data_IF_913220332627
#
_entry.id   IF_913220332627
#
_cell.length_a   1.000
_cell.length_b   1.000
_cell.length_c   1.000
_cell.angle_alpha   90.00
_cell.angle_beta   90.00
_cell.angle_gamma   90.00
#
_symmetry.space_group_name_H-M   'P 1'
#
loop_
_entity.id
_entity.type
_entity.pdbx_description
1 polymer ?
#
# COMPACT_ATOMS: atom_id res chain seq x y z
N UNK A 1 43.60 -3.06 -15.19
CA UNK A 1 41.89 -3.44 -15.24
C UNK A 1 41.85 -1.70 -14.55
N UNK A 2 41.04 -1.67 -16.56
CA UNK A 2 40.09 -0.18 -16.19
C UNK A 2 38.96 -0.23 -15.68
N UNK A 3 38.70 0.19 -14.53
CA UNK A 3 37.18 0.04 -14.05
C UNK A 3 36.09 0.94 -14.55
N UNK A 4 35.11 0.35 -14.96
CA UNK A 4 33.91 1.05 -15.58
C UNK A 4 33.31 1.67 -15.02
N UNK A 5 32.92 3.12 -14.19
CA UNK A 5 31.97 3.20 -13.29
C UNK A 5 30.40 3.40 -14.19
N UNK A 6 29.54 2.67 -13.78
CA UNK A 6 28.53 3.06 -14.20
C UNK A 6 27.78 3.85 -13.22
N UNK A 7 26.93 5.18 -14.20
CA UNK A 7 26.32 5.98 -12.91
C UNK A 7 25.17 5.23 -12.33
N UNK A 8 24.55 6.03 -11.57
CA UNK A 8 23.11 5.46 -10.98
C UNK A 8 21.97 5.41 -11.59
N UNK A 9 21.99 6.64 -12.13
CA UNK A 9 20.98 7.28 -12.78
C UNK A 9 21.72 7.96 -14.09
N UNK A 10 21.35 7.77 -15.59
CA UNK A 10 21.79 8.36 -17.00
C UNK A 10 21.61 10.00 -16.95
N UNK A 11 22.94 10.57 -16.83
CA UNK A 11 22.96 11.98 -17.07
C UNK A 11 22.12 12.80 -17.35
N UNK A 12 21.75 12.47 -18.75
CA UNK A 12 20.70 13.75 -19.50
C UNK A 12 18.58 12.97 -18.35
N UNK A 13 18.34 11.91 -17.89
CA UNK A 13 17.23 12.00 -17.05
C UNK A 13 17.65 12.77 -15.59
N UNK A 14 18.92 12.98 -15.35
CA UNK A 14 19.13 13.78 -13.86
C UNK A 14 18.78 15.26 -14.26
N UNK A 15 18.70 15.41 -15.33
CA UNK A 15 18.89 17.06 -16.27
C UNK A 15 17.32 17.40 -16.26
N UNK A 16 16.54 16.54 -16.85
CA UNK A 16 15.06 16.58 -17.39
C UNK A 16 13.86 16.17 -16.33
N UNK A 17 14.38 15.29 -15.19
CA UNK A 17 13.20 14.43 -14.49
C UNK A 17 13.58 15.66 -13.38
N UNK A 18 11.89 15.81 -12.22
CA UNK A 18 12.44 16.36 -10.78
C UNK A 18 12.40 15.29 -9.90
N UNK A 19 13.04 16.26 -9.28
CA UNK A 19 14.16 15.17 -7.63
C UNK A 19 13.25 13.75 -7.55
N UNK A 20 11.87 13.84 -7.14
CA UNK A 20 11.10 12.41 -7.03
C UNK A 20 11.64 11.17 -8.11
N UNK A 21 11.55 11.88 -9.01
CA UNK A 21 11.70 11.12 -10.38
C UNK A 21 13.50 10.39 -10.67
N UNK A 22 14.24 11.15 -10.55
CA UNK A 22 14.92 10.67 -10.13
C UNK A 22 16.16 10.63 -8.93
N UNK A 23 14.74 10.02 -7.95
CA UNK A 23 15.41 9.45 -6.72
C UNK A 23 14.25 8.18 -6.54
N UNK A 24 13.74 7.46 -7.30
CA UNK A 24 12.71 6.58 -7.97
C UNK A 24 13.67 5.85 -8.90
N UNK A 25 14.67 6.60 -9.58
CA UNK A 25 15.11 5.72 -10.13
C UNK A 25 16.83 5.31 -9.60
N UNK A 26 17.01 6.27 -8.79
CA UNK A 26 18.50 6.18 -7.75
C UNK A 26 17.93 4.71 -6.62
N UNK A 27 16.52 4.74 -6.48
CA UNK A 27 16.29 4.00 -5.80
C UNK A 27 15.89 2.28 -6.04
N UNK A 28 15.61 2.34 -7.57
CA UNK A 28 15.81 1.25 -8.43
C UNK A 28 17.10 0.49 -8.38
N UNK A 29 18.25 1.87 -9.08
CA UNK A 29 19.76 1.00 -8.61
C UNK A 29 20.01 0.65 -7.92
N UNK A 30 19.77 1.34 -6.35
CA UNK A 30 20.17 1.02 -5.37
C UNK A 30 19.65 -0.47 -4.54
N UNK A 31 18.28 -0.87 -5.09
CA UNK A 31 17.68 -1.93 -5.21
C UNK A 31 18.33 -3.53 -5.93
N UNK A 32 19.38 -3.02 -6.77
CA UNK A 32 19.79 -4.08 -7.65
C UNK A 32 21.98 -4.14 -6.96
N UNK A 33 21.95 -3.61 -5.86
CA UNK A 33 23.10 -3.58 -5.38
C UNK A 33 23.35 -4.62 -4.36
N UNK A 34 24.31 -4.97 -3.95
CA UNK A 34 24.18 -6.02 -2.52
C UNK A 34 25.09 -5.37 -1.75
N UNK A 35 24.70 -5.16 -0.32
CA UNK A 35 25.19 -4.88 0.67
C UNK A 35 24.36 -3.82 1.48
N UNK A 36 25.24 -2.88 2.14
CA UNK A 36 25.08 -1.80 2.51
C UNK A 36 24.86 -0.21 1.61
N UNK A 37 24.37 0.43 1.89
CA UNK A 37 24.62 1.85 0.90
C UNK A 37 25.30 2.64 1.80
N UNK A 38 25.96 3.52 1.35
CA UNK A 38 26.94 4.46 1.91
C UNK A 38 26.36 6.10 1.07
N UNK A 39 25.67 6.83 1.74
CA UNK A 39 25.94 8.48 0.96
C UNK A 39 26.93 8.60 0.37
N UNK A 40 28.13 8.93 0.94
CA UNK A 40 29.97 9.07 0.24
C UNK A 40 30.49 8.72 -0.83
N UNK A 41 29.89 7.05 -0.52
CA UNK A 41 30.38 5.77 -1.34
C UNK A 41 29.52 6.02 -3.22
N UNK A 42 28.28 6.34 -2.64
CA UNK A 42 27.35 6.51 -3.74
C UNK A 42 27.63 7.64 -4.79
N UNK A 43 28.08 9.11 -3.85
CA UNK A 43 28.15 10.32 -4.66
C UNK A 43 29.75 10.16 -5.39
N UNK A 44 30.54 9.67 -4.14
CA UNK A 44 31.83 9.26 -4.92
C UNK A 44 31.96 8.19 -6.30
N UNK A 45 31.34 7.46 -6.48
CA UNK A 45 31.04 6.57 -7.48
C UNK A 45 30.43 7.43 -8.61
N UNK A 46 29.38 7.99 -8.48
CA UNK A 46 28.35 8.70 -9.53
C UNK A 46 29.39 9.65 -9.58
N UNK A 47 30.29 10.55 -9.29
CA UNK A 47 31.06 11.79 -9.59
C UNK A 47 32.13 11.00 -10.42
N UNK A 48 32.99 10.18 -10.28
CA UNK A 48 33.77 9.00 -11.01
C UNK A 48 32.82 8.32 -12.61
N UNK A 49 31.61 8.04 -12.66
CA UNK A 49 30.71 7.65 -13.56
C UNK A 49 30.61 9.10 -14.11
N UNK A 50 30.56 10.34 -14.02
CA UNK A 50 30.03 11.19 -15.05
C UNK A 50 31.23 12.71 -15.44
N UNK A 51 32.75 11.52 -14.90
CA UNK A 51 33.90 12.48 -15.12
C UNK A 51 33.88 13.31 -16.15
N UNK A 52 33.33 12.43 -17.42
CA UNK A 52 33.20 12.81 -18.58
C UNK A 52 32.10 14.15 -19.14
N UNK A 53 31.15 14.36 -18.14
CA UNK A 53 30.06 15.65 -18.35
C UNK A 53 30.61 16.86 -17.75
N UNK A 54 30.22 17.71 -19.02
CA UNK A 54 30.58 19.17 -18.47
C UNK A 54 30.42 20.13 -17.04
N UNK A 55 28.83 19.66 -16.63
CA UNK A 55 28.40 19.72 -15.79
C UNK A 55 28.17 18.44 -14.41
N UNK A 56 29.29 17.72 -14.29
CA UNK A 56 29.80 16.71 -13.35
C UNK A 56 28.86 17.11 -11.72
N UNK A 57 29.63 18.39 -11.07
CA UNK A 57 29.11 18.57 -9.75
C UNK A 57 27.32 18.93 -10.27
N UNK A 58 26.93 19.89 -10.58
CA UNK A 58 25.87 19.76 -10.98
C UNK A 58 24.50 18.23 -10.67
N UNK A 59 25.06 17.22 -11.78
CA UNK A 59 24.35 15.95 -11.52
C UNK A 59 24.65 15.50 -10.07
N UNK A 60 25.99 15.29 -9.84
CA UNK A 60 26.01 15.09 -8.19
C UNK A 60 25.15 15.33 -6.97
N UNK A 61 24.45 16.77 -7.24
CA UNK A 61 24.27 17.53 -6.62
C UNK A 61 22.55 17.15 -6.98
N UNK A 62 22.31 16.99 -7.67
CA UNK A 62 20.79 16.59 -7.82
C UNK A 62 20.40 14.92 -7.46
N UNK A 63 21.66 13.96 -7.64
CA UNK A 63 21.61 12.67 -7.12
C UNK A 63 21.93 13.16 -5.57
N UNK A 64 22.23 13.89 -5.17
CA UNK A 64 21.79 14.07 -3.47
C UNK A 64 20.73 14.55 -3.09
N UNK A 65 20.23 15.54 -3.53
CA UNK A 65 18.77 16.12 -3.35
C UNK A 65 17.92 14.59 -3.52
N UNK A 66 18.16 13.88 -4.54
CA UNK A 66 17.41 12.81 -4.65
C UNK A 66 17.60 11.57 -3.60
N UNK A 67 18.79 11.59 -2.96
CA UNK A 67 19.02 10.60 -1.66
C UNK A 67 18.27 10.79 -0.55
N UNK A 68 18.45 12.64 -0.50
CA UNK A 68 17.95 13.21 0.52
C UNK A 68 16.23 13.20 0.39
N UNK A 69 16.04 13.14 -0.36
CA UNK A 69 13.99 12.97 -0.78
C UNK A 69 13.96 11.52 -0.63
N UNK A 70 15.18 10.71 -0.33
CA UNK A 70 14.72 8.74 -0.41
C UNK A 70 14.63 8.21 1.12
N UNK A 71 15.40 9.25 2.06
CA UNK A 71 15.52 9.53 3.79
C UNK A 71 14.53 10.27 4.34
N UNK A 72 13.94 11.34 3.60
CA UNK A 72 12.96 11.73 4.01
C UNK A 72 11.43 11.30 4.12
N UNK A 73 11.70 10.62 2.90
CA UNK A 73 10.03 9.61 2.26
C UNK A 73 10.10 8.36 3.63
N UNK A 74 11.06 7.72 4.42
CA UNK A 74 11.59 6.67 4.59
C UNK A 74 12.08 5.51 3.95
N UNK A 75 12.23 5.77 2.69
CA UNK A 75 12.63 4.68 1.66
C UNK A 75 14.28 3.44 2.29
N UNK A 76 14.72 4.78 3.06
CA UNK A 76 16.23 4.70 3.49
C UNK A 76 16.13 4.38 5.16
N UNK A 77 16.56 3.18 5.49
CA UNK A 77 16.83 3.28 6.86
C UNK A 77 18.27 2.78 7.28
N UNK A 78 18.42 3.62 9.04
CA UNK A 78 19.70 3.06 9.10
C UNK A 78 20.21 1.63 9.19
N UNK A 79 21.01 1.25 9.59
CA UNK A 79 21.57 -0.14 9.88
C UNK A 79 21.90 -0.05 11.07
N UNK A 80 21.29 -0.83 12.12
CA UNK A 80 21.36 -0.93 13.48
C UNK A 80 22.80 -1.54 14.16
N UNK A 81 23.42 -2.42 13.19
CA UNK A 81 24.80 -2.64 13.39
C UNK A 81 25.68 -1.96 12.98
N UNK A 82 25.49 -1.11 12.20
CA UNK A 82 26.69 -0.46 11.00
C UNK A 82 26.64 1.35 12.05
N UNK A 83 27.48 1.75 11.26
CA UNK A 83 28.13 3.68 11.82
C UNK A 83 26.96 4.30 11.19
N UNK A 84 26.45 5.48 12.19
CA UNK A 84 25.54 6.42 10.77
C UNK A 84 25.65 6.65 9.61
N UNK A 85 26.79 6.17 9.02
CA UNK A 85 26.85 6.73 7.76
C UNK A 85 26.32 6.04 6.86
N UNK A 86 25.47 4.87 7.27
CA UNK A 86 25.18 3.67 6.35
C UNK A 86 24.12 3.45 6.64
N UNK A 87 23.36 2.90 5.64
CA UNK A 87 22.05 3.17 5.34
C UNK A 87 21.74 1.64 4.40
N UNK A 88 20.43 1.19 4.35
CA UNK A 88 19.57 -0.06 3.53
C UNK A 88 18.32 0.49 3.58
N UNK A 89 17.80 -0.26 2.24
CA UNK A 89 16.54 -0.16 1.85
C UNK A 89 15.88 -0.01 2.95
N UNK A 90 14.45 0.16 3.38
CA UNK A 90 13.83 -0.05 4.53
C UNK A 90 12.49 -0.76 3.37
N UNK A 91 11.61 -1.42 4.55
CA UNK A 91 10.78 -2.66 3.99
C UNK A 91 9.92 -1.81 2.98
N UNK A 92 9.38 -0.32 3.03
CA UNK A 92 8.72 0.31 1.87
C UNK A 92 9.28 0.64 0.65
N UNK A 93 10.58 1.16 1.18
CA UNK A 93 11.79 1.05 -0.35
C UNK A 93 11.84 -0.42 -1.22
N UNK A 94 11.98 -1.41 -0.08
CA UNK A 94 12.67 -3.06 -1.10
C UNK A 94 10.60 -2.90 -2.04
N UNK A 95 9.78 -2.80 -1.22
CA UNK A 95 8.36 -3.21 -1.55
C UNK A 95 8.43 -2.28 -3.11
N UNK A 96 8.79 -0.95 -2.94
CA UNK A 96 8.54 0.09 -3.83
C UNK A 96 9.50 -0.11 -5.01
N UNK A 97 10.58 -0.51 -5.02
CA UNK A 97 11.36 -1.07 -5.99
C UNK A 97 11.00 -1.98 -6.92
N UNK A 98 10.78 -2.97 -6.03
CA UNK A 98 9.90 -4.73 -6.78
C UNK A 98 8.31 -4.33 -7.37
N UNK A 99 7.80 -3.07 -6.75
CA UNK A 99 6.94 -2.94 -7.79
C UNK A 99 6.56 -1.79 -8.11
N UNK A 100 6.60 -1.17 -9.34
CA UNK A 100 6.28 -0.27 -10.28
C UNK A 100 5.35 0.52 -10.11
N UNK A 101 4.21 -0.12 -9.40
CA UNK A 101 2.90 0.46 -9.74
C UNK A 101 2.66 1.04 -7.92
N UNK A 102 3.49 0.51 -7.16
CA UNK A 102 3.72 0.66 -5.69
C UNK A 102 3.61 2.11 -5.45
N UNK A 103 4.46 2.76 -6.67
CA UNK A 103 4.82 4.48 -6.41
C UNK A 103 3.18 4.95 -6.25
N UNK A 104 1.98 4.56 -7.39
CA UNK A 104 0.60 5.08 -7.22
C UNK A 104 0.14 4.94 -5.47
N UNK A 105 0.49 3.89 -5.00
CA UNK A 105 0.41 3.71 -3.88
C UNK A 105 0.82 4.64 -2.49
N UNK A 106 2.48 4.24 -2.96
CA UNK A 106 3.08 5.52 -1.97
C UNK A 106 2.94 6.68 -1.98
N UNK A 107 2.50 7.02 -3.09
CA UNK A 107 1.75 8.70 -3.75
C UNK A 107 0.38 8.90 -2.40
N UNK A 108 -0.69 7.66 -2.89
CA UNK A 108 -1.69 7.37 -2.10
C UNK A 108 -2.15 7.96 -0.50
N UNK A 109 -0.95 7.23 -0.19
CA UNK A 109 -0.27 7.68 1.29
C UNK A 109 0.05 8.48 1.74
N UNK A 110 1.17 9.50 1.19
CA UNK A 110 1.14 10.64 1.23
C UNK A 110 0.25 11.48 1.08
N UNK A 111 -1.04 11.69 0.48
CA UNK A 111 -1.53 12.55 0.02
C UNK A 111 -2.56 12.99 1.33
N UNK A 112 -2.87 10.81 1.73
CA UNK A 112 -3.91 11.08 2.86
C UNK A 112 -3.20 10.68 4.04
N UNK A 113 -2.16 11.79 4.30
CA UNK A 113 -0.79 11.92 5.50
C UNK A 113 -1.75 13.47 5.62
N UNK A 114 -2.32 13.69 7.40
CA UNK A 114 -2.60 13.92 8.05
C UNK A 114 -3.83 13.35 8.72
N UNK A 115 -4.35 13.91 9.59
CA UNK A 115 -6.03 13.96 10.39
C UNK A 115 -6.93 13.46 9.45
N UNK A 116 -7.93 13.01 9.33
CA UNK A 116 -9.06 12.93 8.22
C UNK A 116 -10.42 13.08 9.21
N UNK A 117 -11.23 13.33 8.62
CA UNK A 117 -12.61 13.49 9.64
C UNK A 117 -12.23 12.23 10.70
N UNK A 118 -13.11 12.58 12.22
CA UNK A 118 -12.76 11.57 13.09
C UNK A 118 -14.27 10.39 12.39
N UNK A 119 -14.60 10.65 11.92
CA UNK A 119 -15.49 9.25 11.03
C UNK A 119 -15.01 8.46 10.17
N UNK A 120 -13.55 8.09 9.56
CA UNK A 120 -12.68 8.19 8.69
C UNK A 120 -11.53 7.36 9.29
N UNK A 121 -10.90 8.30 10.22
CA UNK A 121 -10.19 8.07 11.40
C UNK A 121 -9.34 6.69 11.86
N UNK A 122 -10.19 5.83 12.33
CA UNK A 122 -10.39 4.58 12.74
C UNK A 122 -10.33 3.65 11.69
N UNK A 123 -11.67 3.23 10.70
CA UNK A 123 -11.81 2.08 10.36
C UNK A 123 -11.02 2.31 8.46
N UNK A 124 -11.58 3.16 8.05
CA UNK A 124 -11.35 3.60 7.06
C UNK A 124 -9.43 3.99 6.71
N UNK A 125 -8.75 4.57 7.43
CA UNK A 125 -7.50 4.70 7.99
C UNK A 125 -6.82 3.55 7.69
N UNK A 126 -7.23 2.43 8.73
CA UNK A 126 -6.90 1.28 8.82
C UNK A 126 -6.56 0.46 8.22
N UNK A 127 -7.69 0.37 7.06
CA UNK A 127 -7.91 -0.68 6.28
C UNK A 127 -7.13 -0.10 4.95
N UNK A 128 -6.85 1.20 4.69
CA UNK A 128 -6.42 1.85 3.52
C UNK A 128 -4.62 1.73 4.02
N UNK A 129 -4.16 1.71 5.38
CA UNK A 129 -3.01 1.58 5.26
C UNK A 129 -2.28 0.22 5.35
N UNK A 130 -3.47 -0.84 5.44
CA UNK A 130 -3.12 -2.54 5.53
C UNK A 130 -2.96 -2.36 3.61
N UNK A 131 -3.63 -1.65 3.10
CA UNK A 131 -3.51 -2.05 1.48
C UNK A 131 -4.86 -2.81 1.30
N UNK A 132 -6.23 -2.65 1.94
CA UNK A 132 -6.97 -3.31 1.68
C UNK A 132 -7.98 -1.78 0.83
N UNK A 133 -7.74 -1.56 0.02
CA UNK A 133 -8.81 -0.16 -0.74
C UNK A 133 -9.95 -0.51 -1.00
N UNK A 134 -10.75 -2.06 -1.39
CA UNK A 134 -11.76 -1.91 -1.29
C UNK A 134 -12.63 -1.72 -0.43
N UNK A 135 -12.06 -2.38 1.04
CA UNK A 135 -12.79 -2.06 1.99
C UNK A 135 -12.75 -0.98 2.43
N UNK A 136 -11.98 0.05 2.48
CA UNK A 136 -11.44 1.33 3.19
C UNK A 136 -12.76 2.33 1.99
N UNK A 137 -12.84 2.16 0.96
CA UNK A 137 -13.71 2.76 0.05
C UNK A 137 -14.83 2.80 0.16
N UNK A 138 -15.20 1.31 0.56
CA UNK A 138 -16.63 1.11 1.03
C UNK A 138 -17.06 1.71 2.04
N UNK A 139 -15.83 1.58 3.27
CA UNK A 139 -16.18 1.93 4.46
C UNK A 139 -16.22 3.74 4.32
N UNK A 140 -15.46 4.35 3.55
CA UNK A 140 -15.63 5.74 3.49
C UNK A 140 -17.00 6.32 3.09
N UNK A 141 -16.88 6.12 1.74
CA UNK A 141 -18.47 5.98 1.33
C UNK A 141 -19.82 6.32 2.12
N UNK A 142 -19.70 4.70 2.82
CA UNK A 142 -20.90 4.57 3.90
C UNK A 142 -20.85 5.69 5.08
N UNK A 143 -19.79 6.11 5.61
CA UNK A 143 -19.23 7.54 6.58
C UNK A 143 -20.13 9.39 5.71
N UNK A 144 -19.81 8.93 4.58
CA UNK A 144 -19.80 10.19 3.63
C UNK A 144 -21.43 9.94 3.67
N UNK A 145 -22.21 8.28 3.22
CA UNK A 145 -23.45 8.88 3.15
C UNK A 145 -24.47 8.76 4.53
N UNK A 146 -23.90 8.33 5.43
CA UNK A 146 -24.44 9.01 6.64
C UNK A 146 -24.52 9.70 7.04
N UNK A 147 -23.38 10.58 7.07
CA UNK A 147 -23.07 12.35 7.23
C UNK A 147 -24.40 13.15 6.26
N UNK A 148 -24.25 12.90 5.14
CA UNK A 148 -25.32 13.83 3.94
C UNK A 148 -26.62 13.51 4.40
N UNK A 149 -27.10 12.16 4.64
CA UNK A 149 -28.28 11.80 5.22
C UNK A 149 -28.73 12.72 6.47
N UNK A 150 -27.81 12.34 7.73
CA UNK A 150 -27.82 13.55 8.86
C UNK A 150 -28.07 15.04 8.64
N UNK A 151 -27.45 15.39 7.48
CA UNK A 151 -26.99 16.98 7.24
C UNK A 151 -28.48 17.85 6.84
N UNK A 152 -29.27 16.56 5.60
CA UNK A 152 -29.92 16.74 5.14
C UNK A 152 -31.50 16.70 5.66
N UNK A 153 -31.78 16.35 6.59
CA UNK A 153 -32.84 16.53 7.81
C UNK A 153 -34.11 15.35 6.97
N UNK A 154 -33.91 14.85 6.17
CA UNK A 154 -34.69 14.04 5.11
C UNK A 154 -35.39 12.51 5.61
N UNK A 155 -36.46 12.21 5.40
CA UNK A 155 -36.76 11.34 6.20
C UNK A 155 -36.26 10.03 6.03
N UNK A 156 -36.08 8.83 6.42
CA UNK A 156 -35.14 7.94 6.09
C UNK A 156 -35.61 6.64 4.79
N UNK A 157 -37.23 7.53 4.26
CA UNK A 157 -37.83 7.12 3.43
C UNK A 157 -37.52 7.61 2.40
N UNK A 158 -36.82 8.75 2.04
CA UNK A 158 -36.58 9.24 0.63
C UNK A 158 -35.63 8.91 0.56
N UNK A 159 -34.68 8.57 1.92
CA UNK A 159 -32.81 8.38 0.93
C UNK A 159 -32.76 6.73 2.22
N UNK A 160 -32.90 5.73 1.15
CA UNK A 160 -32.51 4.50 1.85
C UNK A 160 -31.11 4.39 1.74
N UNK A 161 -30.91 3.48 2.72
CA UNK A 161 -29.13 3.26 2.83
C UNK A 161 -28.93 2.42 1.68
N UNK A 162 -27.71 2.76 1.00
CA UNK A 162 -27.01 1.74 0.05
C UNK A 162 -27.00 0.99 0.35
N UNK A 163 -27.79 -0.58 -0.72
CA UNK A 163 -27.92 -1.85 0.10
C UNK A 163 -26.13 -2.40 -0.64
N UNK A 164 -26.05 -3.08 0.95
CA UNK A 164 -24.87 -4.00 0.66
C UNK A 164 -24.41 -4.84 -0.40
N UNK A 165 -23.78 -5.25 -1.14
CA UNK A 165 -23.47 -5.81 -2.65
C UNK A 165 -23.74 -7.18 -2.04
N UNK A 166 -24.61 -8.17 -2.75
CA UNK A 166 -25.48 -8.98 -2.69
C UNK A 166 -26.87 -8.96 -1.99
N UNK A 167 -27.76 -7.60 -1.45
CA UNK A 167 -29.10 -7.96 -0.82
C UNK A 167 -30.00 -7.27 -2.14
N UNK A 168 -30.78 -8.19 -2.65
CA UNK A 168 -31.57 -7.86 -3.54
C UNK A 168 -32.69 -6.96 -2.81
N UNK A 169 -33.03 -6.00 -3.49
CA UNK A 169 -34.07 -5.10 -3.39
C UNK A 169 -34.97 -6.01 -2.86
N UNK A 170 -35.53 -5.37 -1.95
CA UNK A 170 -36.88 -6.38 -1.11
C UNK A 170 -38.09 -5.48 -1.82
N UNK A 171 -38.47 -5.64 -3.03
CA UNK A 171 -39.60 -5.28 -3.27
C UNK A 171 -41.20 -6.15 -2.80
N UNK A 172 -41.54 -5.27 -2.02
CA UNK A 172 -42.89 -5.38 -1.51
C UNK A 172 -43.65 -5.19 -2.75
N UNK A 173 -44.91 -6.08 -2.54
CA UNK A 173 -45.93 -5.50 -3.47
C UNK A 173 -46.55 -6.80 -4.54
N UNK A 174 -47.11 -7.81 -3.95
CA UNK A 174 -47.83 -8.91 -4.85
C UNK A 174 -49.29 -8.80 -3.95
N UNK A 175 -50.23 -7.77 -4.62
CA UNK A 175 -51.74 -7.97 -3.85
C UNK A 175 -52.04 -9.59 -3.92
N UNK A 176 -53.10 -10.23 -2.96
CA UNK A 176 -54.07 -11.14 -3.05
C UNK A 176 -54.63 -11.73 -4.73
N UNK A 177 -54.86 -12.46 -4.59
CA UNK A 177 -55.87 -13.37 -5.25
C UNK A 177 -55.03 -14.37 -6.67
N UNK A 178 -54.93 -15.75 -6.24
CA UNK A 178 -55.60 -16.94 -7.14
C UNK A 178 -55.31 -18.20 -6.52
N UNK A 179 -56.12 -18.87 -5.83
CA UNK A 179 -56.13 -20.24 -5.32
C UNK A 179 -55.04 -21.18 -6.38
N UNK A 180 -54.70 -21.75 -6.03
CA UNK A 180 -53.81 -23.04 -6.90
C UNK A 180 -52.68 -24.16 -5.96
N UNK A 181 -53.33 -25.49 -5.91
CA UNK A 181 -52.65 -26.11 -4.99
C UNK A 181 -51.08 -26.72 -5.97
N UNK A 182 -50.45 -27.36 -4.82
CA UNK A 182 -49.60 -28.78 -5.83
C UNK A 182 -48.49 -28.06 -5.58
N UNK A 183 -46.94 -28.64 -4.63
CA UNK A 183 -46.58 -29.86 -4.91
C UNK A 183 -45.35 -29.40 -4.05
N UNK A 184 -45.19 -31.10 -2.97
CA UNK A 184 -44.05 -32.18 -2.75
C UNK A 184 -43.13 -31.17 -2.26
N UNK A 185 -42.80 -30.77 -1.31
CA UNK A 185 -42.01 -32.38 0.15
C UNK A 185 -40.83 -32.91 -1.25
N UNK A 186 -39.49 -33.03 -0.68
CA UNK A 186 -38.96 -34.15 -0.28
C UNK A 186 -37.24 -33.22 -0.96
N UNK A 187 -36.07 -33.42 0.19
CA UNK A 187 -35.70 -34.32 0.80
C UNK A 187 -34.39 -33.63 2.40
N UNK A 188 -34.99 -34.09 3.53
CA UNK A 188 -33.92 -34.43 4.01
C UNK A 188 -33.11 -35.38 3.73
N UNK A 189 -31.76 -35.27 3.72
CA UNK A 189 -30.95 -36.17 4.38
C UNK A 189 -29.72 -35.93 5.51
N UNK A 190 -30.09 -36.88 6.14
CA UNK A 190 -29.20 -36.62 7.08
C UNK A 190 -27.95 -37.44 6.41
N UNK A 191 -26.96 -36.76 7.03
CA UNK A 191 -25.28 -38.14 7.39
C UNK A 191 -24.62 -37.18 8.77
N UNK A 192 -24.81 -38.15 9.58
CA UNK A 192 -24.17 -38.21 10.64
C UNK A 192 -22.32 -38.53 10.45
N UNK A 193 -21.93 -37.60 10.93
CA UNK A 193 -20.17 -38.41 11.24
C UNK A 193 -19.86 -37.77 11.94
N UNK A 194 -20.00 -38.64 12.82
CA UNK A 194 -19.08 -38.81 14.52
C UNK A 194 -17.66 -38.11 14.48
N UNK A 195 -17.58 -37.25 15.45
CA UNK A 195 -16.68 -36.67 15.92
C UNK A 195 -15.87 -37.47 16.89
N UNK A 196 -14.85 -37.47 16.24
CA UNK A 196 -13.59 -38.55 17.12
C UNK A 196 -12.52 -37.22 18.09
N UNK A 197 -12.98 -38.08 19.22
CA UNK A 197 -11.89 -37.27 20.69
C UNK A 197 -10.65 -37.30 20.52
N UNK A 198 -9.84 -36.01 20.94
CA UNK A 198 -8.78 -35.84 21.23
C UNK A 198 -8.42 -36.46 22.95
N UNK A 199 -7.11 -37.51 22.79
CA UNK A 199 -7.14 -37.64 24.18
C UNK A 199 -6.10 -37.14 24.74
N UNK A 200 -6.31 -36.67 26.12
CA UNK A 200 -5.14 -35.53 27.26
C UNK A 200 -5.02 -36.81 27.81
N UNK A 201 -3.25 -37.12 27.86
CA UNK A 201 -2.31 -37.01 28.92
C UNK A 201 -1.23 -37.64 28.73
N UNK A 202 -0.20 -36.42 29.40
CA UNK A 202 1.26 -37.05 29.54
C UNK A 202 1.54 -38.46 30.20
N UNK A 203 2.64 -38.48 30.75
CA UNK A 203 3.59 -38.37 31.64
C UNK A 203 5.38 -37.94 31.12
N UNK A 204 6.03 -37.04 31.82
CA UNK A 204 7.13 -37.12 31.48
C UNK A 204 8.12 -38.40 31.86
N UNK A 205 9.17 -38.54 31.58
CA UNK A 205 10.65 -38.67 32.31
C UNK A 205 12.26 -38.38 31.53
N UNK A 206 13.07 -37.55 32.64
CA UNK A 206 14.13 -37.36 32.36
C UNK A 206 14.92 -36.06 31.63
#
# INVERSE_FOLDING_TARGET
MRYTFTPPVPAEQIRQLPTRDVALLLLQHLAGGTGFLQYGGAMGSARQAFQDEPDTEVLVDRLSDAWAWLEANALLSRVPSQSEAFRQLSRDGRNLAKDPEGITRFEARQRLTGPLHPALEDTVRTNFDLGDYETACFAAMKAVEVAVRDASGLDNSLVPPAAAPGRPPAGRNADEGSTGAAARRVARRHTTRMCHPYPKDSPGTR
#
